data_IF_080524259110
#
_entry.id   IF_080524259110
#
_cell.length_a   1.000
_cell.length_b   1.000
_cell.length_c   1.000
_cell.angle_alpha   90.00
_cell.angle_beta   90.00
_cell.angle_gamma   90.00
#
_symmetry.space_group_name_H-M   'P 1'
#
loop_
_entity.id
_entity.type
_entity.pdbx_description
1 polymer ?
#
# COMPACT_ATOMS: atom_id res chain seq x y z
N UNK A 1 -58.14 12.14 -6.73
CA UNK A 1 -59.58 10.94 -6.70
C UNK A 1 -60.24 10.91 -8.11
N UNK A 2 -60.26 9.70 -8.30
CA UNK A 2 -60.36 8.30 -7.83
C UNK A 2 -59.27 7.56 -7.90
N UNK A 3 -59.01 6.44 -7.06
CA UNK A 3 -59.91 5.32 -6.10
C UNK A 3 -59.86 4.16 -6.82
N UNK A 4 -59.56 2.71 -6.44
CA UNK A 4 -59.52 2.02 -5.96
C UNK A 4 -58.69 0.79 -5.70
N UNK A 5 -57.81 -0.33 -5.24
CA UNK A 5 -57.91 -0.60 -3.78
C UNK A 5 -57.33 -2.09 -3.32
N UNK A 6 -57.04 -1.52 -2.06
CA UNK A 6 -56.19 -2.49 -1.14
C UNK A 6 -56.63 -4.15 -1.07
N UNK A 7 -55.71 -5.07 -0.83
CA UNK A 7 -55.84 -6.23 -0.07
C UNK A 7 -54.51 -6.13 1.36
N UNK A 8 -55.10 -6.74 2.49
CA UNK A 8 -54.57 -6.36 3.77
C UNK A 8 -54.42 -7.42 4.24
N UNK A 9 -53.43 -7.83 5.17
CA UNK A 9 -53.36 -8.49 6.13
C UNK A 9 -52.41 -9.60 6.24
N UNK A 10 -51.33 -10.19 7.26
CA UNK A 10 -51.59 -10.08 9.14
C UNK A 10 -50.21 -9.46 9.80
N UNK A 11 -50.30 -9.14 10.75
CA UNK A 11 -49.18 -8.95 11.87
C UNK A 11 -48.92 -10.10 12.23
N UNK A 12 -47.81 -10.76 13.19
CA UNK A 12 -47.54 -11.48 14.09
C UNK A 12 -47.14 -10.77 15.18
N UNK A 13 -47.57 -10.70 16.56
CA UNK A 13 -46.71 -10.41 17.87
C UNK A 13 -45.58 -11.27 18.40
N UNK A 14 -44.41 -10.51 19.00
CA UNK A 14 -43.45 -11.02 19.85
C UNK A 14 -45.22 -11.15 21.48
N UNK A 15 -44.80 -12.23 21.94
CA UNK A 15 -44.90 -12.80 23.31
C UNK A 15 -44.13 -14.19 23.95
N UNK A 16 -43.87 -14.06 25.42
CA UNK A 16 -42.23 -14.84 25.53
C UNK A 16 -42.43 -16.02 25.88
N UNK A 17 -41.40 -16.75 26.01
CA UNK A 17 -40.99 -18.35 26.42
C UNK A 17 -40.94 -18.21 27.65
N UNK A 18 -41.53 -19.31 28.87
CA UNK A 18 -41.68 -19.18 30.05
C UNK A 18 -40.30 -19.57 30.35
N UNK A 19 -39.88 -18.96 31.90
CA UNK A 19 -39.01 -19.84 32.58
C UNK A 19 -39.61 -21.39 33.04
N UNK A 20 -38.75 -22.58 33.08
CA UNK A 20 -39.39 -23.67 34.51
C UNK A 20 -38.21 -23.86 34.86
N UNK A 21 -38.21 -23.49 36.33
CA UNK A 21 -37.61 -24.25 37.11
C UNK A 21 -37.22 -25.48 37.48
N UNK A 22 -36.47 -25.82 37.98
CA UNK A 22 -36.26 -27.26 38.72
C UNK A 22 -35.65 -28.86 37.98
N UNK A 23 -34.08 -29.08 38.17
CA UNK A 23 -33.55 -30.19 37.50
C UNK A 23 -32.25 -30.39 38.08
N UNK A 24 -32.29 -31.14 39.13
CA UNK A 24 -31.29 -31.23 39.94
C UNK A 24 -29.80 -31.30 39.30
N UNK A 25 -28.75 -30.72 39.78
CA UNK A 25 -26.76 -30.99 39.99
C UNK A 25 -26.73 -32.44 40.24
N UNK A 26 -25.89 -32.86 39.50
CA UNK A 26 -24.73 -33.44 40.43
C UNK A 26 -23.29 -33.16 39.41
N UNK A 27 -22.77 -33.14 40.39
CA UNK A 27 -20.86 -33.10 40.79
C UNK A 27 -19.94 -31.79 40.04
N UNK A 28 -19.60 -31.43 41.61
CA UNK A 28 -18.05 -30.65 41.37
C UNK A 28 -17.50 -30.73 40.50
N UNK A 29 -16.87 -30.09 39.40
CA UNK A 29 -15.80 -30.02 38.43
C UNK A 29 -14.59 -29.33 38.96
N UNK A 30 -13.72 -30.39 40.12
CA UNK A 30 -13.18 -30.44 40.85
C UNK A 30 -11.95 -31.22 40.38
N UNK A 31 -12.22 -32.30 39.16
CA UNK A 31 -11.46 -33.35 39.45
C UNK A 31 -10.67 -33.70 37.68
N UNK A 32 -10.49 -32.65 37.01
CA UNK A 32 -10.39 -32.87 35.64
C UNK A 32 -8.93 -32.08 35.28
N UNK A 33 -7.91 -31.70 35.95
CA UNK A 33 -6.25 -31.20 35.62
C UNK A 33 -5.38 -32.16 36.08
N UNK A 34 -4.50 -32.60 35.09
CA UNK A 34 -3.68 -33.08 35.59
C UNK A 34 -2.98 -32.25 36.22
N UNK A 35 -1.93 -32.10 37.34
CA UNK A 35 -1.08 -31.57 37.99
C UNK A 35 0.26 -31.67 37.66
N UNK A 36 0.63 -32.56 36.10
CA UNK A 36 1.63 -32.80 35.78
C UNK A 36 2.36 -31.43 34.92
N UNK A 37 0.87 -30.93 34.29
CA UNK A 37 1.53 -30.31 33.24
C UNK A 37 2.39 -28.98 33.56
N UNK A 38 2.63 -28.05 35.05
CA UNK A 38 3.15 -26.83 34.91
C UNK A 38 4.63 -27.10 34.92
N UNK A 39 5.15 -28.27 35.74
CA UNK A 39 6.66 -28.87 36.22
C UNK A 39 7.03 -28.37 34.25
N UNK A 40 6.55 -29.06 33.12
CA UNK A 40 6.78 -28.73 32.29
C UNK A 40 7.26 -27.44 31.72
N UNK A 41 6.18 -26.58 31.83
CA UNK A 41 6.14 -25.32 31.42
C UNK A 41 7.12 -24.45 32.00
N UNK A 42 7.41 -24.31 33.53
CA UNK A 42 8.64 -23.43 33.42
C UNK A 42 9.95 -23.88 33.42
N UNK A 43 9.89 -25.44 32.50
CA UNK A 43 11.87 -25.85 31.82
C UNK A 43 11.68 -25.36 30.42
N UNK A 44 10.51 -24.74 29.96
CA UNK A 44 10.34 -24.55 28.60
C UNK A 44 10.26 -22.80 28.63
N UNK A 45 9.94 -21.96 29.71
CA UNK A 45 9.60 -20.43 29.78
C UNK A 45 10.92 -19.72 30.41
N UNK A 46 11.89 -20.35 31.03
CA UNK A 46 13.15 -20.12 31.53
C UNK A 46 12.22 -19.54 33.05
N UNK A 47 11.17 -19.39 33.85
CA UNK A 47 10.55 -19.09 34.81
C UNK A 47 11.01 -19.81 36.04
N UNK A 48 11.46 -19.23 36.95
CA UNK A 48 11.59 -19.97 37.83
C UNK A 48 10.57 -20.82 38.78
N UNK A 49 10.92 -22.12 39.63
CA UNK A 49 10.20 -23.00 39.80
C UNK A 49 8.93 -22.72 40.60
N UNK A 50 9.03 -21.75 41.16
CA UNK A 50 8.26 -21.55 42.24
C UNK A 50 7.13 -20.08 42.63
N UNK A 51 7.14 -19.37 41.12
CA UNK A 51 5.95 -18.65 40.73
C UNK A 51 4.78 -18.53 39.68
N UNK A 52 5.06 -20.02 39.35
CA UNK A 52 3.88 -20.24 38.44
C UNK A 52 2.76 -20.80 39.18
N UNK A 53 1.55 -19.77 39.72
CA UNK A 53 0.56 -19.93 40.49
C UNK A 53 -0.83 -20.13 39.21
N UNK A 54 -1.67 -20.94 39.15
CA UNK A 54 -2.93 -21.44 38.37
C UNK A 54 -3.44 -19.94 37.80
N UNK A 55 -3.74 -18.99 38.34
CA UNK A 55 -3.90 -17.58 38.06
C UNK A 55 -2.55 -17.07 37.20
N UNK A 56 -1.55 -17.07 37.45
CA UNK A 56 -0.37 -16.69 36.39
C UNK A 56 -0.34 -17.49 35.16
N UNK A 57 -0.50 -18.93 35.53
CA UNK A 57 -0.62 -20.10 33.65
C UNK A 57 -1.65 -19.16 33.13
N UNK A 58 -2.85 -19.42 33.44
CA UNK A 58 -3.86 -19.01 32.76
C UNK A 58 -3.88 -17.59 32.25
N UNK A 59 -3.32 -16.66 32.81
CA UNK A 59 -3.30 -15.15 32.27
C UNK A 59 -1.91 -15.38 30.85
N UNK A 60 -1.22 -16.57 31.20
CA UNK A 60 0.35 -16.26 30.11
C UNK A 60 -0.45 -17.33 28.68
N UNK A 61 -1.26 -18.53 29.30
CA UNK A 61 -1.73 -18.90 28.15
C UNK A 61 -2.44 -18.09 27.48
N UNK A 62 -3.94 -17.40 28.04
CA UNK A 62 -4.59 -16.00 27.54
C UNK A 62 -4.10 -15.12 26.91
N UNK A 63 -2.56 -14.68 27.26
CA UNK A 63 -1.83 -13.54 26.13
C UNK A 63 -1.52 -14.07 24.86
N UNK A 64 -0.77 -15.32 25.17
CA UNK A 64 -0.26 -16.58 24.09
C UNK A 64 -1.50 -16.47 23.41
N UNK A 65 -2.24 -17.15 23.33
CA UNK A 65 -3.88 -17.29 22.68
C UNK A 65 -4.43 -16.17 21.86
N UNK A 66 -4.57 -15.17 22.94
CA UNK A 66 -4.35 -13.95 22.10
C UNK A 66 -3.57 -13.37 20.98
N UNK A 67 -2.29 -13.41 21.65
CA UNK A 67 -1.43 -13.24 20.54
C UNK A 67 -1.31 -14.29 18.99
N UNK A 68 -2.06 -15.44 19.11
CA UNK A 68 -1.84 -16.33 18.06
C UNK A 68 -2.75 -15.84 17.44
N UNK A 69 -4.12 -15.84 18.04
CA UNK A 69 -5.54 -14.92 17.55
C UNK A 69 -5.75 -13.53 16.50
N UNK A 70 -4.49 -12.87 17.26
CA UNK A 70 -4.19 -11.49 16.76
C UNK A 70 -3.81 -11.80 15.08
N UNK A 71 -2.50 -12.58 15.50
CA UNK A 71 -1.46 -13.12 14.26
C UNK A 71 -2.64 -13.74 13.34
N UNK A 72 -3.04 -14.66 13.70
CA UNK A 72 -4.43 -15.13 12.55
C UNK A 72 -5.09 -14.60 11.87
N UNK A 73 -5.60 -13.32 13.03
CA UNK A 73 -6.79 -12.50 12.26
C UNK A 73 -5.77 -11.41 11.40
N UNK A 74 -4.95 -10.80 11.71
CA UNK A 74 -3.81 -10.33 10.89
C UNK A 74 -3.60 -10.98 9.49
N UNK A 75 -3.07 -11.99 9.34
CA UNK A 75 -2.75 -13.11 8.30
C UNK A 75 -3.69 -13.50 7.54
N UNK A 76 -5.04 -13.63 7.94
CA UNK A 76 -6.40 -13.74 6.98
C UNK A 76 -7.00 -12.30 6.38
N UNK A 77 -6.16 -11.08 7.21
CA UNK A 77 -6.68 -9.68 6.82
C UNK A 77 -5.92 -10.12 5.52
N UNK A 78 -4.70 -10.12 5.46
CA UNK A 78 -3.34 -9.90 4.63
C UNK A 78 -3.79 -10.88 3.71
N UNK A 79 -4.40 -11.97 3.50
CA UNK A 79 -4.83 -13.19 3.41
C UNK A 79 -5.65 -12.80 2.25
N UNK A 80 -7.10 -12.18 2.56
CA UNK A 80 -8.07 -12.06 1.82
C UNK A 80 -7.94 -10.95 1.45
N UNK A 81 -6.97 -10.02 1.00
CA UNK A 81 -6.42 -9.15 0.60
C UNK A 81 -6.01 -9.84 -1.11
N UNK A 82 -5.15 -10.43 -0.49
CA UNK A 82 -4.72 -11.94 -1.71
C UNK A 82 -5.62 -12.34 -2.82
N UNK A 83 -6.98 -12.04 -2.49
CA UNK A 83 -8.22 -12.89 -2.77
C UNK A 83 -9.24 -11.95 -3.71
N UNK A 84 -9.21 -10.78 -3.42
CA UNK A 84 -9.79 -9.61 -3.86
C UNK A 84 -9.50 -9.27 -5.32
N UNK A 85 -9.95 -9.34 -6.30
CA UNK A 85 -9.69 -9.23 -8.05
C UNK A 85 -9.69 -7.16 -7.73
N UNK A 86 -8.51 -6.96 -8.41
CA UNK A 86 -8.26 -5.91 -8.47
C UNK A 86 -8.33 -5.26 -9.44
N UNK A 87 -8.99 -4.72 -10.05
CA UNK A 87 -9.54 -3.96 -11.21
C UNK A 87 -8.62 -2.89 -11.68
N UNK A 88 -7.11 -3.11 -11.61
CA UNK A 88 -6.50 -1.55 -11.45
C UNK A 88 -5.52 -1.56 -13.02
N UNK A 89 -5.74 -2.36 -13.61
CA UNK A 89 -5.12 -2.41 -14.93
C UNK A 89 -6.25 -1.82 -16.10
N UNK A 90 -6.01 -0.78 -16.97
CA UNK A 90 -6.39 -0.37 -18.40
C UNK A 90 -6.57 -1.34 -19.34
N UNK A 91 -4.99 -2.07 -19.49
CA UNK A 91 -4.69 -2.89 -20.18
C UNK A 91 -3.11 -3.51 -19.47
N UNK A 92 -3.64 -5.06 -20.00
CA UNK A 92 -2.47 -5.90 -19.76
C UNK A 92 -1.48 -6.45 -20.62
N UNK A 93 -0.48 -6.45 -20.69
CA UNK A 93 0.32 -6.71 -21.54
C UNK A 93 2.07 -7.67 -21.04
N UNK A 94 2.75 -8.30 -21.76
CA UNK A 94 4.14 -8.54 -21.05
C UNK A 94 4.99 -7.89 -22.13
N UNK A 95 6.03 -7.25 -21.48
CA UNK A 95 7.18 -6.36 -22.59
C UNK A 95 8.25 -6.08 -21.41
N UNK A 96 9.01 -7.15 -22.06
CA UNK A 96 10.34 -7.34 -21.45
C UNK A 96 11.42 -7.45 -22.75
N UNK A 97 12.70 -6.45 -22.54
CA UNK A 97 13.87 -6.79 -23.47
C UNK A 97 13.99 -8.08 -23.87
N UNK A 98 13.85 -8.52 -24.93
CA UNK A 98 14.86 -10.03 -24.90
C UNK A 98 16.04 -9.68 -25.57
N UNK A 99 16.88 -8.20 -25.85
CA UNK A 99 17.97 -8.69 -26.57
C UNK A 99 18.40 -7.17 -26.46
N UNK A 100 18.00 -6.16 -25.99
CA UNK A 100 18.82 -4.73 -26.18
C UNK A 100 20.23 -4.91 -25.32
N UNK A 101 21.32 -5.03 -26.01
CA UNK A 101 22.83 -5.03 -25.69
C UNK A 101 22.85 -3.54 -24.44
N UNK A 102 23.02 -4.14 -23.31
CA UNK A 102 22.46 -3.01 -22.49
C UNK A 102 23.68 -2.39 -21.96
N UNK A 103 23.57 -1.50 -22.49
CA UNK A 103 24.50 -0.48 -22.46
C UNK A 103 24.33 0.61 -20.92
N UNK A 104 23.81 0.04 -20.08
CA UNK A 104 23.09 0.54 -19.05
C UNK A 104 23.02 -0.50 -18.07
N UNK A 105 24.31 -0.73 -17.16
CA UNK A 105 24.83 -1.46 -16.08
C UNK A 105 23.80 -2.85 -16.01
N UNK A 106 24.56 -3.77 -15.44
CA UNK A 106 24.13 -5.05 -14.92
C UNK A 106 22.57 -5.34 -14.81
N UNK A 107 22.14 -5.96 -14.87
CA UNK A 107 20.45 -6.17 -14.91
C UNK A 107 20.01 -6.41 -13.79
N UNK A 108 20.08 -4.66 -13.41
CA UNK A 108 20.01 -4.46 -11.58
C UNK A 108 18.37 -4.91 -11.39
N UNK A 109 17.47 -4.99 -12.02
CA UNK A 109 15.77 -4.90 -12.28
C UNK A 109 15.51 -6.39 -12.53
N UNK A 110 16.37 -7.39 -12.73
CA UNK A 110 16.08 -8.61 -13.25
C UNK A 110 14.74 -9.42 -12.34
N UNK A 111 14.33 -9.84 -13.22
CA UNK A 111 12.82 -10.31 -12.58
C UNK A 111 12.18 -9.62 -11.61
N UNK A 112 12.03 -8.32 -11.44
CA UNK A 112 11.32 -7.46 -11.27
C UNK A 112 9.96 -6.88 -12.08
N UNK A 113 8.75 -7.28 -11.90
CA UNK A 113 7.81 -6.67 -13.07
C UNK A 113 6.99 -5.56 -12.01
N UNK A 114 6.76 -4.55 -13.59
CA UNK A 114 6.31 -3.26 -12.93
C UNK A 114 4.94 -2.79 -13.96
N UNK A 115 4.57 -1.78 -13.61
CA UNK A 115 3.42 -1.02 -14.10
C UNK A 115 3.76 0.32 -14.42
N UNK A 116 3.26 0.65 -15.10
CA UNK A 116 2.81 1.86 -15.40
C UNK A 116 1.28 2.93 -15.51
N UNK A 117 1.36 4.05 -15.19
CA UNK A 117 0.18 5.48 -15.05
C UNK A 117 -0.23 5.13 -16.40
N UNK A 118 -1.05 5.80 -16.78
CA UNK A 118 -1.78 5.51 -18.38
C UNK A 118 -1.95 7.05 -18.56
N UNK A 119 -0.26 7.56 -18.25
CA UNK A 119 0.51 8.74 -19.08
C UNK A 119 1.06 8.20 -19.44
N UNK A 120 1.96 7.30 -19.45
CA UNK A 120 3.58 6.57 -20.30
C UNK A 120 2.74 6.16 -21.65
N UNK A 121 3.67 6.42 -22.51
CA UNK A 121 3.37 6.05 -23.66
C UNK A 121 4.07 4.55 -24.12
N UNK A 122 3.25 3.81 -24.46
CA UNK A 122 4.14 2.20 -24.31
C UNK A 122 3.21 1.75 -26.23
N UNK A 123 4.78 1.50 -26.85
CA UNK A 123 4.83 1.23 -28.17
C UNK A 123 3.40 0.33 -28.69
N UNK A 124 2.94 0.45 -29.93
CA UNK A 124 1.18 -0.02 -29.88
C UNK A 124 0.19 -0.10 -29.36
N UNK A 125 0.21 0.53 -28.03
CA UNK A 125 -0.97 0.83 -26.95
C UNK A 125 -1.03 2.35 -27.26
N UNK A 126 -2.73 2.38 -27.10
CA UNK A 126 -3.26 3.88 -26.98
C UNK A 126 -2.89 4.29 -25.71
N UNK A 127 -1.91 5.61 -25.18
CA UNK A 127 -2.16 6.26 -23.73
C UNK A 127 -3.18 6.86 -23.48
N UNK A 128 -4.08 6.28 -22.95
CA UNK A 128 -5.56 7.13 -22.55
C UNK A 128 -5.86 8.14 -21.59
N UNK A 129 -4.78 8.23 -21.20
CA UNK A 129 -4.77 9.41 -20.06
C UNK A 129 -6.03 9.32 -19.24
N UNK A 130 -6.67 8.08 -18.40
CA UNK A 130 -7.32 7.77 -17.94
C UNK A 130 -8.84 8.46 -18.34
N UNK A 131 -9.44 8.64 -19.71
CA UNK A 131 -10.30 9.01 -19.97
C UNK A 131 -10.57 8.38 -21.41
N UNK A 132 -12.21 7.68 -21.38
CA UNK A 132 -12.31 7.02 -22.43
C UNK A 132 -12.63 7.63 -23.70
N UNK A 133 -12.89 8.54 -23.65
CA UNK A 133 -13.10 9.77 -24.87
C UNK A 133 -11.73 10.23 -25.73
N UNK A 134 -10.65 9.97 -25.02
CA UNK A 134 -9.29 10.50 -25.18
C UNK A 134 -8.71 9.18 -25.94
N UNK A 135 -9.11 8.31 -25.31
CA UNK A 135 -8.69 6.80 -25.73
C UNK A 135 -9.50 6.44 -27.43
N UNK A 136 -11.11 7.14 -27.36
CA UNK A 136 -11.33 6.51 -28.71
C UNK A 136 -10.84 7.72 -30.00
N UNK A 137 -10.15 8.96 -29.35
CA UNK A 137 -9.91 9.83 -30.16
C UNK A 137 -8.65 10.04 -30.69
N UNK A 138 -7.54 9.47 -29.61
CA UNK A 138 -6.43 9.35 -30.21
C UNK A 138 -5.52 8.23 -30.54
N UNK A 139 -4.62 7.53 -31.33
CA UNK A 139 -3.80 6.73 -31.93
C UNK A 139 -2.69 6.27 -31.04
N UNK A 140 -2.46 4.61 -31.41
CA UNK A 140 -1.47 4.02 -30.79
C UNK A 140 -0.32 4.84 -30.55
N UNK A 141 0.27 4.69 -29.59
CA UNK A 141 2.16 5.22 -29.45
C UNK A 141 2.82 4.74 -30.16
N UNK A 142 3.66 5.31 -31.33
CA UNK A 142 4.73 4.57 -31.99
C UNK A 142 6.29 4.62 -31.05
N UNK A 143 6.00 4.20 -30.37
CA UNK A 143 7.40 4.25 -29.47
C UNK A 143 6.93 4.11 -27.82
N UNK A 144 7.74 3.87 -26.91
CA UNK A 144 7.99 3.39 -25.93
C UNK A 144 8.25 4.89 -25.13
N UNK A 145 7.62 5.10 -24.08
CA UNK A 145 8.51 6.00 -23.07
C UNK A 145 9.62 5.95 -22.55
N UNK A 146 10.84 6.83 -22.15
CA UNK A 146 11.74 6.79 -22.08
C UNK A 146 12.28 5.92 -20.59
N UNK A 147 11.20 6.41 -19.52
CA UNK A 147 11.37 5.89 -18.51
C UNK A 147 11.47 4.19 -18.24
N UNK A 148 10.06 3.49 -19.68
CA UNK A 148 10.06 2.51 -19.78
C UNK A 148 11.56 1.39 -20.25
N UNK A 149 11.86 1.87 -21.38
CA UNK A 149 12.88 1.72 -21.88
C UNK A 149 13.89 1.32 -21.22
N UNK A 150 14.37 2.46 -20.43
CA UNK A 150 15.58 2.19 -19.13
C UNK A 150 15.22 1.40 -18.13
N UNK A 151 14.14 1.20 -17.77
CA UNK A 151 13.72 -0.21 -16.68
C UNK A 151 13.52 -0.99 -17.56
N UNK A 152 13.47 -1.54 -18.56
CA UNK A 152 13.31 -2.96 -19.39
C UNK A 152 14.97 -3.45 -20.02
N UNK A 153 15.62 -2.09 -20.19
CA UNK A 153 17.17 -2.36 -20.21
C UNK A 153 17.89 -2.58 -18.85
N UNK A 154 17.76 -1.92 -17.77
CA UNK A 154 18.01 -2.86 -16.47
C UNK A 154 17.43 -3.74 -16.47
N UNK A 155 16.43 -4.68 -17.25
CA UNK A 155 15.88 -6.40 -17.03
C UNK A 155 14.63 -6.86 -16.16
N UNK A 156 14.02 -5.34 -16.10
CA UNK A 156 12.56 -5.24 -15.47
C UNK A 156 11.65 -6.06 -16.82
N UNK A 157 10.09 -5.97 -16.55
CA UNK A 157 9.85 -6.75 -17.35
C UNK A 157 8.02 -5.80 -17.30
N UNK A 158 7.19 -5.05 -18.00
CA UNK A 158 6.26 -4.19 -18.03
C UNK A 158 5.12 -5.13 -17.84
N UNK A 159 4.28 -4.77 -17.12
CA UNK A 159 3.48 -6.13 -17.33
C UNK A 159 1.84 -5.49 -17.82
N UNK A 160 1.77 -4.01 -17.65
CA UNK A 160 0.71 -3.33 -17.92
C UNK A 160 0.25 -1.54 -17.60
N UNK A 161 -0.98 -1.23 -18.15
CA UNK A 161 -1.05 0.39 -17.41
C UNK A 161 -2.09 -0.03 -16.41
N UNK A 162 -1.93 1.11 -15.75
CA UNK A 162 -2.66 1.51 -14.37
C UNK A 162 -3.74 2.56 -14.15
N UNK A 163 -5.03 2.02 -13.80
CA UNK A 163 -6.25 2.94 -14.06
C UNK A 163 -5.71 4.13 -13.41
N UNK A 164 -6.42 5.52 -14.01
CA UNK A 164 -5.97 6.96 -13.08
C UNK A 164 -6.94 7.99 -13.36
N UNK A 165 -6.75 9.01 -12.16
CA UNK A 165 -8.13 10.02 -12.38
C UNK A 165 -7.75 10.69 -13.57
N UNK A 166 -9.21 10.72 -14.61
CA UNK A 166 -9.21 11.63 -16.04
C UNK A 166 -8.56 12.60 -15.60
N UNK A 167 -7.63 12.68 -16.91
CA UNK A 167 -6.57 13.90 -16.70
C UNK A 167 -5.61 14.27 -15.94
N UNK A 168 -5.47 13.70 -14.56
CA UNK A 168 -4.93 13.94 -13.82
C UNK A 168 -5.50 15.03 -12.96
N UNK A 169 -6.69 15.38 -12.98
CA UNK A 169 -7.40 16.12 -12.87
C UNK A 169 -8.24 15.90 -11.43
N UNK A 170 -8.10 14.64 -10.29
CA UNK A 170 -8.40 14.48 -9.10
C UNK A 170 -7.32 13.79 -8.14
N UNK A 171 -7.48 13.85 -7.11
CA UNK A 171 -6.35 13.27 -5.74
C UNK A 171 -7.19 12.58 -5.11
N UNK A 172 -8.45 11.89 -4.88
CA UNK A 172 -8.86 10.82 -4.75
C UNK A 172 -8.62 9.72 -4.86
N UNK A 173 -8.49 9.12 -6.47
CA UNK A 173 -8.50 7.82 -6.87
C UNK A 173 -9.69 7.38 -6.87
N UNK A 174 -10.70 7.91 -7.06
CA UNK A 174 -12.07 7.22 -7.84
C UNK A 174 -11.96 7.19 -9.06
N UNK A 175 -12.02 5.83 -9.82
CA UNK A 175 -11.93 6.15 -10.80
C UNK A 175 -12.93 5.28 -11.14
N UNK A 176 -13.81 5.81 -12.27
CA UNK A 176 -14.88 6.55 -12.37
C UNK A 176 -16.21 4.57 -13.45
N UNK A 177 -17.56 4.75 -13.06
CA UNK A 177 -17.90 3.69 -13.69
C UNK A 177 -17.52 2.80 -14.49
N UNK A 178 -16.92 3.26 -15.48
CA UNK A 178 -16.30 2.67 -16.92
C UNK A 178 -14.82 1.64 -16.01
N UNK A 179 -14.09 1.81 -15.17
CA UNK A 179 -13.29 0.93 -14.62
C UNK A 179 -13.18 0.45 -13.36
N UNK A 180 -14.27 0.83 -12.85
CA UNK A 180 -14.91 0.63 -11.19
C UNK A 180 -14.23 1.71 -10.23
N UNK A 181 -14.82 1.55 -9.24
CA UNK A 181 -14.16 1.99 -7.66
C UNK A 181 -12.62 1.26 -7.81
N UNK A 182 -11.90 2.06 -7.42
CA UNK A 182 -10.72 1.28 -6.76
C UNK A 182 -10.96 0.80 -5.03
N UNK A 183 -10.43 0.18 -5.24
CA UNK A 183 -10.30 -0.43 -3.56
C UNK A 183 -9.06 -0.27 -2.85
N UNK A 184 -8.75 0.67 -1.94
CA UNK A 184 -7.55 0.90 -1.48
C UNK A 184 -7.16 -0.48 -0.15
N UNK A 185 -6.13 -1.14 -0.45
CA UNK A 185 -5.64 -2.44 0.52
C UNK A 185 -5.55 -2.10 1.84
N UNK A 186 -5.07 -0.88 2.16
CA UNK A 186 -5.80 -0.51 3.54
C UNK A 186 -6.88 -1.11 4.31
N UNK A 187 -7.83 -0.43 3.69
CA UNK A 187 -8.80 -0.61 4.06
C UNK A 187 -9.89 0.17 2.75
N UNK A 188 -10.97 -0.57 2.43
CA UNK A 188 -12.07 -0.52 1.71
C UNK A 188 -12.98 1.17 1.81
N UNK A 189 -12.88 1.38 3.00
CA UNK A 189 -13.43 2.81 3.63
C UNK A 189 -12.95 3.81 3.50
N UNK A 190 -11.65 3.90 2.87
CA UNK A 190 -10.56 4.91 2.41
C UNK A 190 -10.53 4.78 1.27
N UNK A 191 -10.29 6.26 0.69
CA UNK A 191 -10.34 6.88 -0.81
C UNK A 191 -8.41 6.13 -0.71
N UNK A 192 -8.24 5.34 -1.82
CA UNK A 192 -6.90 5.42 -2.59
C UNK A 192 -6.05 6.14 -2.73
N UNK A 193 -6.45 7.90 -3.14
CA UNK A 193 -5.37 8.52 -3.59
C UNK A 193 -4.85 8.72 -4.89
N UNK A 194 -5.26 9.81 -5.59
CA UNK A 194 -4.86 10.34 -6.73
C UNK A 194 -3.88 11.28 -6.88
N UNK A 195 -3.51 11.61 -8.85
CA UNK A 195 -4.19 10.44 -9.57
C UNK A 195 -3.54 9.64 -9.99
N UNK A 196 -2.63 8.83 -9.35
CA UNK A 196 -1.97 7.62 -9.43
C UNK A 196 -2.17 6.51 -8.77
N UNK A 197 -3.78 6.53 -8.49
CA UNK A 197 -4.34 5.64 -7.39
C UNK A 197 -4.07 3.99 -8.16
N UNK A 198 -4.10 3.88 -9.27
CA UNK A 198 -4.13 2.56 -9.75
C UNK A 198 -2.74 1.97 -9.81
N UNK A 199 -1.75 2.41 -9.61
CA UNK A 199 -0.32 2.17 -9.51
C UNK A 199 0.10 1.74 -8.18
N UNK A 200 -0.20 2.78 -7.11
CA UNK A 200 -0.15 2.63 -5.85
C UNK A 200 -0.50 1.41 -5.22
N UNK A 201 -2.22 1.05 -5.81
CA UNK A 201 -3.17 -0.27 -5.58
C UNK A 201 -1.70 -1.28 -6.25
N UNK A 202 -1.42 -1.22 -7.12
CA UNK A 202 -0.71 -2.60 -7.90
C UNK A 202 0.05 -2.93 -7.15
N UNK A 203 0.91 -1.66 -6.80
CA UNK A 203 1.71 -2.04 -5.82
C UNK A 203 1.60 -2.43 -4.37
N UNK A 204 0.45 -2.07 -3.69
CA UNK A 204 0.11 -2.37 -2.56
C UNK A 204 -0.77 -3.81 -1.91
N UNK A 205 -1.41 -4.44 -3.65
CA UNK A 205 -1.89 -5.45 -3.55
C UNK A 205 -0.86 -7.00 -4.21
N UNK A 206 0.36 -6.45 -4.41
CA UNK A 206 0.82 -7.42 -4.73
C UNK A 206 1.02 -7.64 -6.30
N UNK A 207 0.53 -7.22 -7.18
CA UNK A 207 0.19 -7.21 -8.70
C UNK A 207 1.52 -6.64 -9.22
N UNK A 208 2.31 -6.28 -9.09
CA UNK A 208 3.61 -5.83 -9.43
C UNK A 208 4.75 -5.31 -8.54
N UNK A 209 5.85 -5.76 -8.36
CA UNK A 209 6.93 -5.20 -7.46
C UNK A 209 7.22 -3.72 -7.17
N UNK A 210 7.38 -2.66 -8.29
CA UNK A 210 6.98 -1.63 -8.21
C UNK A 210 5.97 -0.90 -9.58
N UNK A 211 6.24 0.19 -8.88
CA UNK A 211 4.90 0.92 -10.29
C UNK A 211 5.32 2.78 -10.67
N UNK A 212 4.92 3.25 -11.80
CA UNK A 212 5.37 4.14 -12.14
C UNK A 212 4.12 5.12 -12.42
N UNK A 213 4.54 6.61 -12.04
CA UNK A 213 3.42 7.60 -11.96
C UNK A 213 4.27 9.07 -12.43
N UNK A 214 3.39 9.96 -12.09
CA UNK A 214 3.60 11.11 -12.68
C UNK A 214 2.67 12.31 -11.35
N UNK A 215 4.03 12.42 -10.78
CA UNK A 215 3.57 13.51 -9.42
C UNK A 215 3.60 14.81 -9.92
N UNK A 216 3.17 15.22 -9.98
CA UNK A 216 2.42 16.69 -10.37
C UNK A 216 2.46 17.65 -9.07
N UNK A 217 0.95 17.56 -8.03
CA UNK A 217 0.79 17.90 -6.97
C UNK A 217 0.64 17.58 -5.94
N UNK A 218 0.89 15.92 -6.08
CA UNK A 218 1.66 14.95 -4.83
C UNK A 218 0.87 13.97 -5.89
N UNK A 219 0.63 13.34 -6.97
CA UNK A 219 -0.26 12.50 -7.31
C UNK A 219 0.69 10.91 -7.14
N UNK A 220 2.31 10.85 -6.88
CA UNK A 220 2.47 10.06 -6.41
C UNK A 220 2.56 9.72 -4.71
N UNK A 221 3.24 10.50 -4.26
CA UNK A 221 2.78 10.71 -2.75
C UNK A 221 2.05 10.20 -2.06
N UNK A 222 0.97 11.52 -2.33
CA UNK A 222 -0.43 10.81 -2.07
C UNK A 222 -1.27 9.92 -1.76
N UNK A 223 -1.32 9.01 -2.81
CA UNK A 223 -1.50 7.86 -3.06
C UNK A 223 -0.92 6.54 -2.14
N UNK A 224 0.55 7.34 -2.38
CA UNK A 224 1.22 6.07 -1.87
C UNK A 224 1.12 6.02 0.10
N UNK A 225 0.58 7.20 0.18
CA UNK A 225 0.71 7.51 1.73
C UNK A 225 -0.60 6.29 2.24
N UNK A 226 -1.91 6.89 1.51
CA UNK A 226 -3.50 6.26 1.45
C UNK A 226 -3.36 4.45 1.65
N UNK A 227 -1.93 4.48 0.67
CA UNK A 227 -2.37 2.80 0.49
C UNK A 227 -1.15 1.99 0.74
N UNK A 228 -0.41 2.62 1.63
CA UNK A 228 0.29 2.22 2.99
C UNK A 228 1.69 1.43 1.70
N UNK A 229 2.51 2.74 0.87
CA UNK A 229 3.46 1.61 0.34
C UNK A 229 4.14 3.40 0.02
N UNK A 230 5.81 3.17 -0.58
CA UNK A 230 6.39 3.92 -0.38
C UNK A 230 6.26 4.95 -1.97
N UNK A 231 6.72 6.01 -1.58
CA UNK A 231 6.06 7.18 -3.18
C UNK A 231 7.32 7.25 -3.24
N UNK A 232 8.14 7.62 -4.16
CA UNK A 232 9.42 8.59 -4.58
C UNK A 232 8.88 9.31 -5.65
N UNK A 233 9.18 10.96 -5.66
CA UNK A 233 8.90 11.82 -6.40
C UNK A 233 10.01 12.17 -6.60
N UNK A 234 11.19 12.14 -7.93
CA UNK A 234 12.13 12.68 -8.15
C UNK A 234 12.35 14.24 -8.38
N UNK A 235 13.25 14.70 -8.71
CA UNK A 235 13.98 16.10 -8.44
C UNK A 235 13.10 16.66 -10.41
N UNK A 236 12.69 17.36 -10.34
CA UNK A 236 11.94 18.17 -11.72
C UNK A 236 12.96 17.98 -12.48
N UNK A 237 13.00 17.10 -14.11
CA UNK A 237 13.50 17.27 -14.83
C UNK A 237 14.67 16.39 -14.69
N UNK A 238 14.91 15.61 -13.69
CA UNK A 238 16.35 14.46 -13.58
C UNK A 238 15.87 13.43 -14.22
N UNK A 239 14.15 12.95 -14.47
CA UNK A 239 13.78 11.66 -15.13
C UNK A 239 13.59 12.32 -16.54
N UNK A 240 13.94 11.37 -17.60
CA UNK A 240 13.04 12.22 -18.77
C UNK A 240 11.64 11.79 -18.73
N UNK A 241 10.85 12.67 -19.12
CA UNK A 241 9.52 12.79 -19.33
C UNK A 241 9.08 12.56 -21.43
N UNK A 242 9.81 12.01 -21.97
CA UNK A 242 9.57 12.05 -23.08
C UNK A 242 8.92 10.91 -23.45
N UNK A 243 7.95 11.20 -24.24
CA UNK A 243 6.46 9.90 -23.89
C UNK A 243 5.66 9.45 -23.04
N UNK A 244 5.61 10.94 -21.87
CA UNK A 244 4.47 10.85 -20.97
C UNK A 244 3.72 12.24 -21.40
N UNK A 245 2.60 11.86 -21.19
CA UNK A 245 1.22 13.13 -21.27
C UNK A 245 1.70 13.65 -20.19
N UNK A 246 1.61 15.46 -20.30
CA UNK A 246 1.76 16.63 -19.63
C UNK A 246 0.75 16.01 -19.41
N UNK A 247 0.41 16.56 -17.67
CA UNK A 247 -0.55 16.87 -17.08
C UNK A 247 -0.21 18.74 -16.72
N UNK A 248 0.46 19.26 -16.29
CA UNK A 248 1.70 20.45 -15.95
C UNK A 248 2.83 20.19 -16.39
N UNK A 249 3.49 20.47 -17.32
CA UNK A 249 4.50 20.16 -17.58
C UNK A 249 5.90 21.18 -16.50
N UNK A 250 5.16 22.57 -16.07
CA UNK A 250 6.22 23.30 -15.19
C UNK A 250 6.47 22.51 -13.72
N UNK A 251 5.37 21.42 -13.49
CA UNK A 251 5.36 20.99 -12.05
C UNK A 251 5.71 19.08 -12.22
N UNK A 252 5.20 18.86 -13.35
CA UNK A 252 5.21 16.91 -13.93
C UNK A 252 6.60 16.23 -13.36
N UNK A 253 6.63 15.46 -12.88
CA UNK A 253 7.92 14.71 -12.66
C UNK A 253 7.31 13.17 -12.77
N UNK A 254 8.53 12.66 -13.11
CA UNK A 254 8.22 10.68 -12.55
C UNK A 254 8.50 10.73 -11.39
N UNK A 255 7.76 9.81 -10.77
CA UNK A 255 7.61 9.05 -9.59
C UNK A 255 7.42 7.65 -9.59
N UNK A 256 7.86 7.05 -8.37
CA UNK A 256 7.37 5.60 -8.38
C UNK A 256 6.83 5.04 -7.07
N UNK A 257 6.69 3.41 -7.12
CA UNK A 257 6.01 3.22 -5.80
C UNK A 257 6.79 1.83 -5.62
N UNK A 258 6.94 1.17 -4.49
CA UNK A 258 7.41 0.12 -3.82
C UNK A 258 6.64 -0.60 -2.62
N UNK A 259 6.96 -1.56 -2.15
CA UNK A 259 6.65 -1.97 -1.21
C UNK A 259 8.35 -2.01 0.11
N UNK A 260 9.18 -2.45 -0.66
CA UNK A 260 10.32 -2.72 -0.34
C UNK A 260 11.27 -1.11 -0.56
N UNK A 261 11.68 -0.71 0.70
CA UNK A 261 13.07 0.03 0.29
C UNK A 261 14.13 0.08 -0.71
N UNK A 262 14.61 -1.39 -0.44
CA UNK A 262 15.24 -1.77 -2.18
C UNK A 262 14.78 -1.75 -3.16
N UNK A 263 13.96 -2.11 -3.69
CA UNK A 263 13.15 -2.09 -4.90
C UNK A 263 12.75 -0.73 -5.13
N UNK A 264 12.63 0.30 -4.22
CA UNK A 264 12.82 1.67 -5.04
C UNK A 264 13.91 2.34 -4.85
N UNK A 265 14.93 1.94 -4.17
CA UNK A 265 16.08 2.59 -4.34
C UNK A 265 17.11 2.01 -5.33
N UNK A 266 16.53 0.73 -6.04
CA UNK A 266 17.32 0.11 -7.21
C UNK A 266 16.44 0.46 -8.53
N UNK A 267 15.50 1.27 -7.94
CA UNK A 267 14.59 1.97 -9.57
C UNK A 267 14.81 3.06 -9.40
N UNK A 268 15.28 4.14 -8.21
CA UNK A 268 15.82 5.30 -8.48
C UNK A 268 17.13 5.41 -9.09
N UNK A 269 18.21 4.51 -8.91
CA UNK A 269 19.38 4.17 -9.43
C UNK A 269 19.92 3.96 -10.56
N UNK A 270 18.79 3.61 -11.25
CA UNK A 270 18.41 3.09 -12.62
C UNK A 270 18.04 4.26 -13.08
N UNK A 271 16.64 5.05 -12.64
CA UNK A 271 16.16 5.90 -13.41
C UNK A 271 17.16 7.25 -13.15
N UNK A 272 17.89 7.36 -12.13
CA UNK A 272 19.06 8.84 -12.00
C UNK A 272 19.86 8.55 -12.67
N UNK A 273 20.55 7.50 -13.47
CA UNK A 273 21.62 6.69 -14.03
C UNK A 273 22.84 6.93 -12.75
N UNK A 274 22.18 7.01 -12.07
CA UNK A 274 23.23 6.69 -10.40
C UNK A 274 24.27 5.17 -10.27
N UNK A 275 25.42 4.99 -10.08
CA UNK A 275 26.05 3.84 -9.77
C UNK A 275 25.12 3.01 -8.69
N UNK A 276 25.02 1.79 -9.01
CA UNK A 276 24.36 0.78 -8.27
C UNK A 276 24.79 0.54 -6.45
N UNK A 277 25.64 0.63 -6.07
CA UNK A 277 26.72 0.57 -5.59
C UNK A 277 27.11 1.83 -4.74
N UNK A 278 25.77 3.14 -4.52
CA UNK A 278 26.33 4.17 -3.63
C UNK A 278 25.77 3.93 -2.13
N UNK A 279 27.16 4.36 -1.75
CA UNK A 279 26.74 4.30 0.06
C UNK A 279 25.93 5.78 0.69
N UNK A 280 24.98 5.13 1.38
CA UNK A 280 25.01 6.41 2.14
C UNK A 280 25.38 7.74 2.52
N UNK A 281 25.32 8.19 2.37
CA UNK A 281 25.70 9.95 2.54
C UNK A 281 25.17 10.38 3.83
N UNK A 282 25.83 10.51 4.80
CA UNK A 282 25.37 11.04 5.79
C UNK A 282 24.52 12.67 5.92
N UNK A 283 23.33 13.00 5.72
CA UNK A 283 23.01 14.43 5.26
C UNK A 283 23.73 14.98 6.13
N UNK A 284 24.25 16.77 5.86
CA UNK A 284 24.65 17.84 6.80
C UNK A 284 24.00 18.18 7.80
N UNK A 285 22.36 18.33 7.54
CA UNK A 285 21.25 18.77 8.64
C UNK A 285 20.08 17.94 7.86
N UNK A 286 19.40 17.85 8.79
CA UNK A 286 17.86 17.30 8.84
C UNK A 286 16.90 18.82 9.75
N UNK A 287 16.41 19.26 8.93
CA UNK A 287 15.18 20.26 9.01
C UNK A 287 14.18 19.55 9.60
N UNK A 288 13.20 19.99 10.11
CA UNK A 288 11.72 19.38 10.91
C UNK A 288 11.53 20.83 11.05
N UNK A 289 10.16 21.03 9.66
CA UNK A 289 9.17 21.97 9.70
C UNK A 289 8.51 22.02 10.50
N UNK A 290 8.58 22.22 12.27
CA UNK A 290 7.58 22.14 13.17
C UNK A 290 6.52 22.96 12.70
N UNK A 291 6.89 24.03 12.70
CA UNK A 291 5.92 25.50 12.09
C UNK A 291 4.36 24.80 11.78
N UNK A 292 5.32 24.24 10.43
CA UNK A 292 4.09 23.52 9.30
C UNK A 292 3.31 22.31 9.88
N UNK A 293 3.66 21.41 10.98
CA UNK A 293 3.44 20.12 11.56
C UNK A 293 2.32 20.50 12.55
N UNK A 294 2.27 22.35 13.50
CA UNK A 294 1.75 22.32 14.35
C UNK A 294 0.32 23.35 13.59
N UNK A 295 0.48 23.42 12.41
CA UNK A 295 -0.67 24.00 11.41
C UNK A 295 -1.78 22.77 11.15
N UNK A 296 -1.05 21.22 11.32
CA UNK A 296 -2.05 20.59 10.65
C UNK A 296 -3.06 20.12 11.87
N UNK A 297 -4.36 20.07 11.27
CA UNK A 297 -4.97 19.54 12.23
C UNK A 297 -5.14 17.91 12.69
N UNK A 298 -4.53 17.38 12.14
CA UNK A 298 -4.58 16.34 12.94
C UNK A 298 -3.17 15.53 13.88
N UNK A 299 -3.62 14.83 14.96
CA UNK A 299 -2.41 14.76 16.13
C UNK A 299 -1.23 13.55 15.40
N UNK A 300 -0.08 14.49 14.60
CA UNK A 300 1.17 14.43 14.13
C UNK A 300 1.79 13.65 15.23
N UNK A 301 1.74 14.37 16.33
CA UNK A 301 2.85 14.10 17.51
C UNK A 301 3.68 12.77 17.27
N UNK A 302 2.47 11.59 17.66
CA UNK A 302 2.95 10.52 17.48
C UNK A 302 3.89 9.84 16.31
N UNK A 303 3.74 10.36 15.17
CA UNK A 303 4.28 10.21 13.85
C UNK A 303 5.51 10.71 13.80
N UNK A 304 5.50 12.06 14.72
CA UNK A 304 6.69 12.76 14.43
C UNK A 304 7.91 12.35 15.10
N UNK A 305 7.31 11.70 16.53
CA UNK A 305 8.33 11.53 17.78
C UNK A 305 8.94 9.69 16.80
N UNK A 306 8.20 9.24 16.08
CA UNK A 306 8.43 7.85 15.54
C UNK A 306 9.85 8.08 14.65
N UNK A 307 9.43 9.46 13.77
CA UNK A 307 10.19 9.68 12.56
C UNK A 307 11.62 10.38 13.56
N UNK A 308 11.44 11.38 14.51
CA UNK A 308 12.69 11.65 15.02
C UNK A 308 13.21 10.57 15.35
N UNK A 309 12.95 9.62 16.12
CA UNK A 309 13.50 7.96 16.96
C UNK A 309 14.23 7.50 16.10
N UNK A 310 13.60 7.18 14.85
CA UNK A 310 14.49 6.84 13.70
C UNK A 310 15.35 7.28 13.11
N UNK A 311 15.48 9.15 12.87
CA UNK A 311 16.62 9.65 12.16
C UNK A 311 17.82 9.83 13.60
N UNK A 312 17.21 9.96 14.68
CA UNK A 312 18.42 9.82 15.52
C UNK A 312 18.59 8.50 15.45
N UNK A 313 18.11 7.16 15.47
CA UNK A 313 19.41 6.26 15.09
C UNK A 313 19.78 5.88 14.35
N UNK A 314 19.09 6.43 13.10
CA UNK A 314 20.09 6.62 11.43
C UNK A 314 21.75 6.80 11.73
N UNK A 315 20.99 8.35 11.42
CA UNK A 315 22.05 10.06 11.65
C UNK A 315 22.85 10.09 13.23
N UNK A 316 21.81 10.30 14.46
CA UNK A 316 22.37 10.55 14.94
C UNK A 316 21.55 12.28 15.57
N UNK A 317 21.72 12.45 16.99
CA UNK A 317 20.76 13.85 17.25
C UNK A 317 21.82 15.30 16.50
N UNK A 318 22.78 14.78 16.34
CA UNK A 318 23.52 16.17 15.82
C UNK A 318 23.04 16.65 14.68
N UNK A 319 22.48 15.78 13.75
CA UNK A 319 22.04 16.27 12.41
C UNK A 319 20.72 16.98 12.37
N UNK A 320 19.78 16.57 13.47
CA UNK A 320 18.28 17.28 13.66
C UNK A 320 18.55 18.72 14.11
N UNK A 321 17.52 19.78 13.47
CA UNK A 321 17.41 21.05 13.40
C UNK A 321 15.25 21.26 13.32
N UNK A 322 14.98 21.89 14.08
CA UNK A 322 13.94 22.24 14.34
C UNK A 322 14.00 23.76 13.49
N UNK A 323 12.86 23.91 12.42
CA UNK A 323 12.55 25.36 12.08
C UNK A 323 11.23 26.19 12.96
N UNK A 324 13.02 26.50 14.22
CA UNK A 324 11.68 27.73 14.71
C UNK A 324 11.56 28.62 14.11
N UNK A 325 10.22 29.54 14.38
CA UNK A 325 10.23 30.98 14.12
C UNK A 325 10.86 31.95 15.02
#
# INVERSE_FOLDING_TARGET
MPMFGMKNSKSVTDKPVKVNDGGNLPGSISSFLPFQGLAGFAKLTGFPSGDVTPKNFLLVMGLGIGGIIILMHQKAKHGSLLCRDYKVFTQQFILSSPDLKSTIQPRALKNLKFAVKDTFDVESYITGFGSPEWTRTHDAATRHAVPIVVLMQAGATCIGKTVMDEMGFSMDGQVDEIYGRLVNPVSSDYIVGGSSGGSAVAVAAGLCDFSLGVDTLGDVRLPAACCGVLGFRATHGSVSTVGVLPVAQSFDTIGWFAKDHNVLRQVGLVLLQFPLREELRAPRRIYIADDLFKKSAFFIEHSLDVLLRAIVKVFGRKYVRFLQR
#
